data_IF_413998157965
#
_entry.id   IF_413998157965
#
_cell.length_a   1.000
_cell.length_b   1.000
_cell.length_c   1.000
_cell.angle_alpha   90.00
_cell.angle_beta   90.00
_cell.angle_gamma   90.00
#
_symmetry.space_group_name_H-M   'P 1'
#
loop_
_entity.id
_entity.type
_entity.pdbx_description
1 polymer ?
#
# COMPACT_ATOMS: atom_id res chain seq x y z
N UNK A 1 1.65 -5.96 -32.63
CA UNK A 1 1.12 -6.55 -31.41
C UNK A 1 1.92 -7.53 -30.75
N UNK A 2 2.62 -7.61 -29.73
CA UNK A 2 3.40 -8.14 -29.09
C UNK A 2 2.59 -8.58 -27.98
N UNK A 3 2.37 -9.94 -27.69
CA UNK A 3 1.54 -10.95 -26.57
C UNK A 3 3.01 -10.22 -25.22
N UNK A 4 1.86 -10.20 -24.56
CA UNK A 4 2.84 -9.87 -22.71
C UNK A 4 3.96 -10.95 -22.86
N UNK A 5 5.33 -11.46 -22.53
CA UNK A 5 5.55 -12.67 -22.10
C UNK A 5 5.35 -13.22 -20.44
N UNK A 6 5.29 -14.04 -20.28
CA UNK A 6 4.77 -14.69 -19.10
C UNK A 6 5.35 -14.31 -18.02
N UNK A 7 5.05 -14.33 -16.80
CA UNK A 7 6.17 -13.91 -15.82
C UNK A 7 6.63 -14.99 -15.45
N UNK A 8 7.94 -14.86 -14.81
CA UNK A 8 8.51 -15.78 -14.60
C UNK A 8 7.91 -16.26 -13.26
N UNK A 9 7.85 -17.91 -13.78
CA UNK A 9 7.35 -18.57 -12.41
C UNK A 9 7.72 -18.72 -11.06
N UNK A 10 7.35 -17.82 -9.72
CA UNK A 10 7.36 -17.93 -8.25
C UNK A 10 7.99 -19.12 -8.15
N UNK A 11 9.19 -19.51 -7.63
CA UNK A 11 10.11 -20.46 -7.35
C UNK A 11 8.72 -21.37 -6.34
N UNK A 12 8.41 -22.45 -6.45
CA UNK A 12 7.92 -23.36 -5.02
C UNK A 12 8.51 -23.04 -3.48
N UNK A 13 8.22 -22.90 -2.63
CA UNK A 13 8.38 -23.34 -1.52
C UNK A 13 9.45 -23.64 -0.42
N UNK A 14 10.40 -24.62 -1.36
CA UNK A 14 11.37 -25.58 -1.50
C UNK A 14 12.85 -24.36 -0.86
N UNK A 15 12.68 -23.58 -2.11
CA UNK A 15 13.49 -22.51 -1.85
C UNK A 15 13.83 -21.35 -1.04
N UNK A 16 12.95 -21.54 0.22
CA UNK A 16 12.36 -20.31 1.11
C UNK A 16 13.90 -20.27 2.29
N UNK A 17 14.59 -18.79 1.96
CA UNK A 17 15.53 -18.44 3.27
C UNK A 17 14.96 -18.11 4.58
N UNK A 18 14.31 -19.01 5.35
CA UNK A 18 13.25 -18.33 6.66
C UNK A 18 14.40 -17.28 7.32
N UNK A 19 15.16 -17.01 7.22
CA UNK A 19 16.01 -15.64 7.96
C UNK A 19 15.42 -14.91 7.10
N UNK A 20 15.99 -14.87 5.94
CA UNK A 20 15.52 -13.79 5.30
C UNK A 20 14.00 -13.32 5.07
N UNK A 21 12.95 -14.08 5.12
CA UNK A 21 11.43 -13.69 5.20
C UNK A 21 11.67 -12.91 6.57
N UNK A 22 12.27 -13.24 7.60
CA UNK A 22 12.04 -13.23 8.95
C UNK A 22 12.40 -11.72 9.01
N UNK A 23 13.66 -11.43 8.04
CA UNK A 23 14.42 -10.05 7.87
C UNK A 23 13.18 -9.20 7.48
N UNK A 24 12.58 -9.47 6.29
CA UNK A 24 11.84 -8.63 5.54
C UNK A 24 10.67 -8.45 6.38
N UNK A 25 10.05 -9.09 7.29
CA UNK A 25 8.93 -9.18 7.53
C UNK A 25 9.29 -7.82 9.30
N UNK A 26 10.90 -8.00 9.67
CA UNK A 26 10.71 -6.74 10.43
C UNK A 26 10.90 -5.44 9.77
N UNK A 27 11.18 -5.95 8.45
CA UNK A 27 11.50 -4.06 7.63
C UNK A 27 10.21 -3.69 7.60
N UNK A 28 9.21 -4.94 7.65
CA UNK A 28 7.89 -4.48 7.09
C UNK A 28 6.94 -3.62 8.36
N UNK A 29 7.42 -4.40 9.48
CA UNK A 29 6.94 -3.87 10.63
C UNK A 29 7.05 -2.88 11.37
N UNK A 30 8.18 -2.44 10.62
CA UNK A 30 8.93 -0.83 10.98
C UNK A 30 8.42 -0.12 10.17
N UNK A 31 7.77 -0.68 9.22
CA UNK A 31 7.25 0.59 8.00
C UNK A 31 5.61 0.75 8.69
N UNK A 32 5.31 0.21 9.07
CA UNK A 32 3.69 0.63 10.19
C UNK A 32 3.83 1.51 10.42
N UNK A 33 2.82 2.17 10.87
CA UNK A 33 2.61 3.61 11.29
C UNK A 33 2.03 3.59 12.51
N UNK A 34 2.48 3.06 13.67
CA UNK A 34 1.72 3.09 15.25
C UNK A 34 2.36 3.41 15.97
N UNK A 35 3.88 3.75 15.86
CA UNK A 35 4.70 4.06 16.28
C UNK A 35 6.01 4.67 15.45
N UNK A 36 6.94 5.94 16.26
CA UNK A 36 8.24 6.05 14.97
C UNK A 36 9.42 5.02 15.30
N UNK A 37 9.34 4.65 16.02
CA UNK A 37 10.42 3.56 16.85
C UNK A 37 10.01 2.14 17.60
N UNK A 38 10.54 1.18 17.12
CA UNK A 38 10.36 -0.04 17.98
C UNK A 38 11.21 -0.73 18.49
N UNK A 39 11.30 -1.06 19.95
CA UNK A 39 12.61 -2.19 20.85
C UNK A 39 12.61 -3.28 20.44
N UNK A 40 13.42 -3.89 20.52
CA UNK A 40 13.31 -5.47 20.28
C UNK A 40 12.38 -6.35 20.73
N UNK A 41 12.15 -6.12 22.15
CA UNK A 41 11.03 -6.88 22.84
C UNK A 41 9.64 -6.79 21.77
N UNK A 42 8.95 -5.65 21.76
CA UNK A 42 8.22 -5.00 21.05
C UNK A 42 7.98 -6.36 19.55
N UNK A 43 9.30 -5.58 18.87
CA UNK A 43 9.17 -6.21 17.37
C UNK A 43 9.17 -7.85 17.52
N UNK A 44 10.17 -8.63 18.84
CA UNK A 44 10.04 -9.98 18.37
C UNK A 44 8.44 -10.48 19.27
N UNK A 45 7.40 -9.48 20.03
CA UNK A 45 6.25 -9.91 20.34
C UNK A 45 5.35 -9.81 18.91
N UNK A 46 5.01 -8.55 18.01
CA UNK A 46 4.46 -8.54 17.26
C UNK A 46 4.36 -9.96 16.05
N UNK A 47 6.25 -9.95 15.60
CA UNK A 47 6.36 -10.91 14.93
C UNK A 47 6.12 -12.51 15.07
N UNK A 48 6.11 -12.28 16.72
CA UNK A 48 6.05 -13.95 17.31
C UNK A 48 7.51 -15.01 17.03
N UNK A 49 8.42 -13.95 17.14
CA UNK A 49 9.81 -14.54 17.02
C UNK A 49 10.61 -14.42 18.20
N UNK A 50 11.32 -15.06 18.65
CA UNK A 50 12.36 -14.77 20.03
C UNK A 50 13.15 -13.59 19.46
N UNK A 51 13.41 -12.82 21.03
CA UNK A 51 14.04 -11.77 20.99
C UNK A 51 15.26 -11.90 20.49
N UNK A 52 16.43 -13.28 20.92
CA UNK A 52 17.35 -13.47 20.25
C UNK A 52 17.23 -13.50 19.01
N UNK A 53 16.54 -13.96 18.19
CA UNK A 53 16.27 -13.88 16.59
C UNK A 53 16.31 -12.74 16.07
N UNK A 54 15.01 -11.84 16.89
CA UNK A 54 15.52 -10.56 16.36
C UNK A 54 16.76 -9.73 16.34
N UNK A 55 17.19 -10.00 17.81
CA UNK A 55 18.49 -9.26 17.60
C UNK A 55 19.44 -9.71 16.82
N UNK A 56 19.48 -10.81 16.21
CA UNK A 56 20.59 -11.13 15.33
C UNK A 56 20.16 -11.05 13.83
N UNK A 57 19.09 -10.79 13.31
CA UNK A 57 18.47 -10.23 12.60
C UNK A 57 18.86 -8.18 12.20
N UNK A 58 18.45 -7.92 13.16
CA UNK A 58 18.55 -6.61 13.61
C UNK A 58 20.16 -6.19 13.04
N UNK A 59 20.91 -6.42 13.94
CA UNK A 59 22.50 -6.22 13.67
C UNK A 59 23.09 -6.25 12.29
N UNK A 60 22.27 -7.53 11.32
CA UNK A 60 22.81 -7.29 9.85
C UNK A 60 22.16 -6.17 9.86
N UNK A 61 20.31 -6.01 9.43
CA UNK A 61 20.02 -4.95 9.10
C UNK A 61 20.31 -3.38 9.06
N UNK A 62 20.83 -3.31 10.71
CA UNK A 62 21.66 -1.89 11.28
C UNK A 62 23.08 -1.86 10.38
N UNK A 63 23.73 -2.92 10.21
CA UNK A 63 25.15 -3.08 9.74
C UNK A 63 24.76 -2.52 8.15
N UNK A 64 24.05 -3.14 7.32
CA UNK A 64 23.39 -2.69 6.24
C UNK A 64 22.47 -1.48 6.08
N UNK A 65 22.54 -0.50 6.86
CA UNK A 65 21.87 0.30 6.74
C UNK A 65 20.41 0.71 6.50
N UNK A 66 19.79 -0.73 6.48
CA UNK A 66 18.10 -1.24 6.14
C UNK A 66 17.34 -0.25 7.96
N UNK A 67 17.91 -0.36 8.80
CA UNK A 67 17.38 -0.05 10.08
C UNK A 67 18.37 1.03 10.46
N UNK A 68 17.99 1.79 11.62
CA UNK A 68 18.85 2.40 12.51
C UNK A 68 18.52 2.60 13.72
N UNK A 69 19.23 3.06 14.96
CA UNK A 69 18.38 2.99 16.02
C UNK A 69 18.57 4.58 16.59
N UNK A 70 17.04 5.05 16.58
CA UNK A 70 16.47 6.26 17.17
C UNK A 70 17.67 6.90 18.46
N UNK A 71 18.25 7.93 18.20
CA UNK A 71 18.83 8.19 19.63
C UNK A 71 18.48 8.49 20.86
N UNK A 72 16.86 9.26 20.18
CA UNK A 72 15.80 9.87 21.55
C UNK A 72 15.27 8.69 22.29
N UNK A 73 14.82 7.76 21.62
CA UNK A 73 14.19 6.59 22.10
C UNK A 73 14.94 5.41 22.69
N UNK A 74 16.04 5.08 22.02
CA UNK A 74 16.54 4.27 22.21
C UNK A 74 15.78 2.51 20.55
N UNK A 75 14.79 2.74 20.35
CA UNK A 75 13.86 2.44 19.61
C UNK A 75 14.89 2.06 18.24
N UNK A 76 14.32 1.26 17.52
CA UNK A 76 14.71 0.82 16.03
C UNK A 76 13.87 1.37 15.10
N UNK A 77 14.13 1.92 14.01
CA UNK A 77 12.97 2.61 12.50
C UNK A 77 14.03 2.18 11.19
N UNK A 78 13.67 2.93 10.52
CA UNK A 78 13.73 2.49 8.86
C UNK A 78 15.31 3.20 9.17
N UNK A 79 15.93 2.38 8.89
CA UNK A 79 17.40 3.48 7.62
C UNK A 79 17.30 3.90 6.43
N UNK A 80 17.88 5.02 6.17
CA UNK A 80 18.11 5.74 4.98
C UNK A 80 18.36 4.82 3.65
N UNK A 81 18.85 3.65 3.87
CA UNK A 81 18.89 2.23 2.76
C UNK A 81 17.80 2.05 1.98
N UNK A 82 16.47 2.11 3.00
CA UNK A 82 15.29 1.92 2.30
C UNK A 82 14.60 3.25 1.49
N UNK A 83 15.00 4.60 2.21
CA UNK A 83 14.43 5.47 1.34
C UNK A 83 15.53 5.59 -0.19
N UNK A 84 16.64 5.13 -0.15
CA UNK A 84 17.52 5.37 -1.40
C UNK A 84 16.84 4.36 -2.13
N UNK A 85 16.66 3.10 -1.81
CA UNK A 85 16.31 2.01 -3.03
C UNK A 85 14.56 2.69 -3.30
N UNK A 86 13.66 3.04 -2.86
CA UNK A 86 12.54 3.30 -2.91
C UNK A 86 12.60 4.66 -3.96
N UNK A 87 13.11 5.40 -3.57
CA UNK A 87 13.49 6.58 -4.64
C UNK A 87 13.98 5.74 -5.66
N UNK A 88 14.61 4.93 -6.13
CA UNK A 88 15.14 4.23 -7.20
C UNK A 88 14.18 3.87 -7.67
N UNK A 89 12.69 3.40 -7.08
CA UNK A 89 11.45 2.80 -7.87
C UNK A 89 10.89 3.69 -8.19
N UNK A 90 10.49 4.91 -7.65
CA UNK A 90 10.17 6.42 -7.66
C UNK A 90 10.79 6.43 -9.01
N UNK A 91 11.86 6.72 -9.56
CA UNK A 91 12.69 7.25 -10.76
C UNK A 91 12.28 6.33 -11.81
N UNK A 92 11.90 5.48 -11.99
CA UNK A 92 11.62 4.62 -13.02
C UNK A 92 9.91 4.90 -13.88
N UNK A 93 9.59 4.96 -13.11
CA UNK A 93 7.78 5.57 -13.01
C UNK A 93 7.51 7.27 -13.77
N UNK A 94 7.86 6.66 -14.78
CA UNK A 94 7.42 8.10 -15.64
C UNK A 94 6.16 8.50 -16.01
N UNK A 95 5.09 7.74 -15.81
CA UNK A 95 3.72 8.22 -15.75
C UNK A 95 3.69 9.36 -14.14
N UNK A 96 4.24 8.70 -13.18
CA UNK A 96 4.64 9.57 -12.44
C UNK A 96 4.69 10.98 -12.77
N UNK A 97 6.15 11.55 -13.29
CA UNK A 97 6.58 12.50 -13.58
C UNK A 97 5.57 13.66 -14.43
N UNK A 98 4.83 12.63 -15.56
CA UNK A 98 3.88 13.34 -16.27
C UNK A 98 2.94 13.72 -15.44
N UNK A 99 1.89 13.13 -14.77
CA UNK A 99 0.98 13.21 -13.47
C UNK A 99 1.66 14.21 -12.56
N UNK A 100 2.48 14.39 -12.16
CA UNK A 100 2.70 15.73 -11.66
C UNK A 100 1.94 16.73 -11.24
N UNK A 101 2.33 17.53 -12.63
CA UNK A 101 1.57 18.69 -12.75
C UNK A 101 0.45 18.63 -12.52
N UNK A 102 -0.24 17.97 -13.42
CA UNK A 102 -1.86 17.83 -13.58
C UNK A 102 -2.36 17.53 -12.04
N UNK A 103 -1.81 16.63 -11.47
CA UNK A 103 -2.36 16.41 -9.50
C UNK A 103 -2.15 18.12 -9.30
N UNK A 104 -1.20 18.56 -9.25
CA UNK A 104 -0.94 19.61 -8.24
C UNK A 104 -1.95 20.83 -9.00
N UNK A 105 -2.11 20.82 -10.20
CA UNK A 105 -3.06 21.59 -10.41
C UNK A 105 -4.60 21.41 -10.64
N UNK A 106 -5.12 20.03 -10.00
CA UNK A 106 -6.24 19.76 -9.63
C UNK A 106 -6.68 19.77 -8.11
N UNK A 107 -5.59 19.76 -7.06
CA UNK A 107 -5.26 19.83 -5.71
C UNK A 107 -5.35 21.70 -5.68
N UNK A 108 -5.08 22.43 -6.22
CA UNK A 108 -5.00 23.85 -6.45
C UNK A 108 -6.25 24.27 -6.64
N UNK A 109 -7.17 23.35 -7.63
CA UNK A 109 -8.16 24.01 -8.19
C UNK A 109 -9.10 23.33 -7.18
N UNK A 110 -9.49 22.18 -6.77
CA UNK A 110 -10.46 21.09 -5.78
C UNK A 110 -10.06 21.91 -4.18
N UNK A 111 -8.97 22.22 -3.94
CA UNK A 111 -8.34 22.51 -2.53
C UNK A 111 -8.42 20.94 -1.67
N UNK A 112 -8.93 19.98 -2.34
CA UNK A 112 -8.79 18.56 -1.90
C UNK A 112 -7.81 18.15 -2.08
N UNK A 113 -7.23 16.74 -1.20
CA UNK A 113 -6.31 16.03 -1.15
C UNK A 113 -6.52 15.21 -2.55
N UNK A 114 -5.66 15.36 -3.24
CA UNK A 114 -5.14 14.63 -4.65
C UNK A 114 -4.32 13.46 -4.36
N UNK A 115 -4.28 12.43 -4.67
CA UNK A 115 -3.11 11.44 -4.87
C UNK A 115 -3.55 10.90 -5.96
N UNK A 116 -2.37 10.01 -6.91
CA UNK A 116 -2.07 9.07 -7.60
C UNK A 116 -1.49 7.23 -7.08
N UNK A 117 -2.43 6.72 -7.47
CA UNK A 117 -1.98 5.42 -7.01
C UNK A 117 -1.45 4.32 -7.99
N UNK A 118 -1.20 3.04 -7.28
CA UNK A 118 -1.32 1.63 -8.62
C UNK A 118 -1.43 0.95 -7.89
N UNK A 119 -1.73 -0.25 -9.25
CA UNK A 119 -1.78 -1.30 -8.08
C UNK A 119 -0.62 -2.62 -8.41
N UNK A 120 -0.44 -2.96 -6.55
CA UNK A 120 0.87 -3.67 -6.68
C UNK A 120 0.02 -5.09 -5.99
N UNK A 121 0.14 -5.99 -6.54
CA UNK A 121 -0.83 -7.73 -6.07
C UNK A 121 -1.99 -7.35 -5.53
N UNK A 122 -2.25 -7.42 -4.40
CA UNK A 122 -3.96 -6.90 -3.95
C UNK A 122 -4.06 -6.00 -3.08
N UNK A 123 -3.35 -4.68 -3.62
CA UNK A 123 -3.24 -3.47 -2.37
C UNK A 123 -3.06 -2.70 -3.60
N UNK A 124 -3.95 -1.18 -3.65
CA UNK A 124 -3.64 0.00 -4.24
C UNK A 124 -2.30 0.72 -3.55
N UNK A 125 -1.08 0.97 -3.93
CA UNK A 125 -0.19 1.80 -3.10
C UNK A 125 -0.24 2.97 -3.82
N UNK A 126 0.20 4.03 -3.12
CA UNK A 126 -0.53 6.02 -3.14
C UNK A 126 1.43 6.28 -3.80
N UNK A 127 1.60 6.54 -4.99
CA UNK A 127 2.95 7.13 -5.12
C UNK A 127 3.19 8.56 -5.37
N UNK A 128 1.97 9.18 -4.83
CA UNK A 128 1.88 10.91 -5.38
C UNK A 128 1.38 11.36 -4.49
N UNK A 129 1.40 12.40 -3.89
CA UNK A 129 0.06 13.00 -2.92
C UNK A 129 0.54 14.57 -2.96
N UNK A 130 -0.71 15.12 -3.13
CA UNK A 130 -0.99 16.66 -2.47
C UNK A 130 -2.13 16.84 -1.52
N UNK A 131 -1.45 17.30 -0.61
CA UNK A 131 -2.75 17.51 0.53
C UNK A 131 -3.67 18.25 0.45
N UNK A 132 -4.30 18.62 0.67
CA UNK A 132 -5.81 19.71 1.15
C UNK A 132 -4.69 20.07 2.46
N UNK A 133 -4.78 21.71 1.83
CA UNK A 133 -5.06 22.72 2.99
C UNK A 133 -5.54 23.08 4.28
N UNK A 134 -6.92 22.08 3.98
CA UNK A 134 -7.85 21.93 5.32
C UNK A 134 -7.54 21.30 6.43
N UNK A 135 -8.04 21.53 7.58
CA UNK A 135 -7.30 21.43 8.84
C UNK A 135 -8.07 19.89 9.28
N UNK A 136 -9.01 19.08 8.36
CA UNK A 136 -9.57 17.92 8.10
C UNK A 136 -8.81 17.26 7.32
N UNK A 137 -7.59 16.73 7.14
CA UNK A 137 -7.90 15.91 5.58
C UNK A 137 -6.87 14.21 5.99
N UNK A 138 -7.55 13.81 4.99
CA UNK A 138 -7.40 12.18 4.98
C UNK A 138 -5.59 12.01 5.26
N UNK A 139 -5.21 11.20 6.00
CA UNK A 139 -3.74 10.98 6.13
C UNK A 139 -3.45 9.80 4.74
N UNK A 140 -3.54 9.90 3.79
CA UNK A 140 -3.12 8.91 2.87
C UNK A 140 -1.60 9.28 2.40
N UNK A 141 -0.69 8.64 3.13
CA UNK A 141 0.66 8.27 3.51
C UNK A 141 1.51 7.91 1.72
N UNK A 142 2.48 8.46 1.00
CA UNK A 142 3.01 7.81 -0.15
C UNK A 142 3.55 6.66 0.42
N UNK A 143 3.53 5.40 -0.11
CA UNK A 143 3.79 4.17 -0.10
C UNK A 143 2.99 3.38 0.61
N UNK A 144 1.96 4.21 1.44
CA UNK A 144 0.75 3.77 2.13
C UNK A 144 -0.52 2.74 1.28
N UNK A 145 -0.41 1.42 2.17
CA UNK A 145 -1.56 0.89 1.46
C UNK A 145 -2.72 1.09 1.49
N UNK A 146 -3.78 0.72 0.60
CA UNK A 146 -5.35 1.02 0.39
C UNK A 146 -5.79 -0.07 0.52
N UNK A 147 -6.87 -0.78 0.75
CA UNK A 147 -7.81 -1.71 0.54
C UNK A 147 -8.31 -1.71 -0.93
N UNK A 148 -8.43 -2.99 -1.91
CA UNK A 148 -9.08 -2.82 -2.81
C UNK A 148 -10.57 -2.36 -3.45
N UNK A 149 -11.11 -3.26 -2.62
CA UNK A 149 -12.76 -3.42 -2.60
C UNK A 149 -13.41 -1.87 -2.12
N UNK A 150 -13.00 -1.76 -1.11
CA UNK A 150 -13.78 -0.49 -0.35
C UNK A 150 -13.47 1.22 -0.78
N UNK A 151 -12.31 1.10 -1.27
CA UNK A 151 -11.88 2.88 -2.00
C UNK A 151 -12.15 2.90 -2.52
N UNK A 152 -11.77 4.51 -3.24
CA UNK A 152 -12.11 5.15 -4.59
C UNK A 152 -11.02 4.61 -5.64
N UNK A 153 -9.84 4.62 -5.25
CA UNK A 153 -8.59 3.99 -5.94
C UNK A 153 -8.91 2.73 -6.09
N UNK A 154 -8.88 2.05 -4.91
CA UNK A 154 -9.22 0.58 -4.85
C UNK A 154 -10.14 -0.15 -5.75
N UNK A 155 -11.25 0.36 -5.78
CA UNK A 155 -12.53 0.10 -6.66
C UNK A 155 -12.27 -0.05 -8.06
N UNK A 156 -11.57 1.27 -8.64
CA UNK A 156 -11.62 1.59 -9.88
C UNK A 156 -10.42 1.07 -10.53
N UNK A 157 -9.41 0.58 -9.28
CA UNK A 157 -7.99 -0.24 -10.05
C UNK A 157 -8.52 -1.60 -10.69
N UNK A 158 -9.65 -2.22 -9.39
CA UNK A 158 -10.39 -3.75 -9.26
C UNK A 158 -11.29 -3.54 -11.04
N UNK A 159 -11.90 -2.62 -11.06
CA UNK A 159 -12.76 -2.82 -12.23
C UNK A 159 -12.19 -3.09 -13.44
N UNK A 160 -10.79 -3.32 -13.62
CA UNK A 160 -10.21 -3.74 -15.00
C UNK A 160 -9.16 -4.77 -14.46
N UNK A 161 -9.41 -5.34 -13.50
CA UNK A 161 -8.89 -6.68 -13.28
C UNK A 161 -9.77 -7.76 -14.02
N UNK A 162 -8.99 -8.96 -13.87
CA UNK A 162 -9.65 -10.61 -14.04
C UNK A 162 -10.67 -10.71 -12.97
N UNK A 163 -11.39 -11.65 -13.73
CA UNK A 163 -12.04 -12.52 -12.65
C UNK A 163 -11.52 -13.29 -11.79
N UNK A 164 -10.52 -13.97 -11.95
CA UNK A 164 -9.54 -14.81 -11.19
C UNK A 164 -8.92 -13.69 -10.14
N UNK A 165 -8.72 -12.55 -10.36
CA UNK A 165 -8.07 -11.40 -9.17
C UNK A 165 -9.20 -11.39 -8.35
N UNK A 166 -10.01 -10.78 -8.37
CA UNK A 166 -11.40 -11.04 -7.84
C UNK A 166 -11.55 -11.90 -6.77
N UNK A 167 -11.72 -12.88 -7.64
CA UNK A 167 -12.31 -14.55 -6.47
C UNK A 167 -10.66 -14.53 -5.29
N UNK A 168 -9.56 -14.26 -5.93
CA UNK A 168 -8.86 -14.67 -4.91
C UNK A 168 -8.39 -13.47 -4.37
N UNK A 169 -9.01 -12.41 -4.40
CA UNK A 169 -9.06 -11.17 -3.45
C UNK A 169 -10.40 -11.23 -2.53
N UNK A 170 -11.14 -11.87 -2.98
CA UNK A 170 -12.59 -12.16 -1.95
C UNK A 170 -12.02 -13.35 -1.22
N UNK A 171 -11.45 -14.23 -1.25
CA UNK A 171 -10.68 -15.26 -0.55
C UNK A 171 -10.23 -14.98 0.49
N UNK A 172 -8.75 -14.15 0.16
CA UNK A 172 -7.79 -13.90 0.94
C UNK A 172 -7.03 -12.48 0.48
N UNK A 173 -7.14 -11.47 0.98
CA UNK A 173 -7.37 -11.38 2.54
C UNK A 173 -8.65 -11.98 2.91
N UNK A 174 -10.01 -11.35 1.91
CA UNK A 174 -11.22 -11.16 1.78
C UNK A 174 -11.81 -9.77 1.95
N UNK A 175 -12.63 -9.66 2.08
CA UNK A 175 -13.42 -8.49 1.73
C UNK A 175 -13.89 -7.86 3.23
N UNK A 176 -13.24 -7.83 3.83
CA UNK A 176 -13.42 -7.39 5.56
C UNK A 176 -13.80 -5.92 5.68
N UNK A 177 -14.51 -6.03 6.54
CA UNK A 177 -15.67 -4.53 7.02
C UNK A 177 -15.16 -3.78 7.85
N UNK A 178 -14.41 -2.44 7.35
CA UNK A 178 -13.98 -1.30 7.82
C UNK A 178 -15.29 -0.45 8.73
N UNK A 179 -16.72 -0.02 7.73
CA UNK A 179 -17.56 0.47 8.16
C UNK A 179 -18.62 0.15 7.65
N UNK A 180 -20.20 0.33 8.46
CA UNK A 180 -21.14 -0.26 7.94
C UNK A 180 -21.77 -0.57 6.50
N UNK A 181 -21.04 1.03 5.65
CA UNK A 181 -21.49 0.51 4.47
C UNK A 181 -20.19 0.29 3.42
N UNK A 182 -19.07 -0.56 3.99
CA UNK A 182 -17.94 -1.73 3.26
C UNK A 182 -19.14 -2.51 2.72
N UNK A 183 -18.41 -2.79 1.18
CA UNK A 183 -19.10 -3.95 0.26
C UNK A 183 -17.95 -4.96 0.87
N UNK A 184 -18.85 -6.19 1.33
CA UNK A 184 -18.05 -7.34 2.03
C UNK A 184 -18.91 -9.09 1.62
N UNK A 185 -19.05 -8.38 -0.33
CA UNK A 185 -19.67 -9.48 -0.72
C UNK A 185 -18.55 -9.24 -2.81
N UNK A 186 -18.86 -10.48 -2.84
CA UNK A 186 -17.93 -10.48 -3.97
C UNK A 186 -19.29 -10.62 -4.96
N UNK A 187 -20.48 -10.74 -4.63
CA UNK A 187 -21.29 -10.59 -5.85
C UNK A 187 -21.66 -9.13 -6.00
N UNK A 188 -21.97 -8.41 -4.64
CA UNK A 188 -21.98 -6.45 -4.85
C UNK A 188 -20.82 -5.69 -5.15
N UNK A 189 -19.56 -6.39 -4.55
CA UNK A 189 -18.43 -5.77 -5.44
C UNK A 189 -18.35 -5.94 -7.14
N UNK A 190 -18.85 -6.76 -7.53
CA UNK A 190 -18.58 -7.25 -9.03
C UNK A 190 -19.62 -6.00 -9.53
N UNK A 191 -21.17 -6.57 -9.09
CA UNK A 191 -21.92 -5.13 -9.61
C UNK A 191 -21.56 -3.69 -9.50
N UNK A 192 -20.83 -3.34 -8.51
CA UNK A 192 -20.48 -2.09 -8.40
C UNK A 192 -18.87 -1.55 -9.23
N UNK A 193 -18.21 -2.68 -10.04
CA UNK A 193 -16.70 -2.70 -10.45
C UNK A 193 -17.70 -2.51 -11.72
N UNK A 194 -18.71 -3.19 -12.43
CA UNK A 194 -19.31 -2.90 -13.34
C UNK A 194 -19.95 -1.73 -14.10
N UNK A 195 -20.33 -0.82 -12.85
CA UNK A 195 -21.02 0.43 -12.57
C UNK A 195 -19.81 1.43 -12.95
N UNK A 196 -19.07 1.06 -12.27
CA UNK A 196 -17.31 2.00 -12.68
C UNK A 196 -16.82 1.95 -13.79
N UNK A 197 -16.83 0.79 -14.95
CA UNK A 197 -16.82 0.51 -15.81
C UNK A 197 -17.72 1.42 -16.54
N UNK A 198 -18.65 1.53 -16.69
CA UNK A 198 -19.48 2.18 -17.46
C UNK A 198 -19.83 3.84 -17.13
N UNK A 199 -19.49 4.41 -16.19
CA UNK A 199 -19.47 5.84 -15.67
C UNK A 199 -18.15 6.17 -15.82
N UNK A 200 -16.83 5.00 -15.59
CA UNK A 200 -15.69 6.07 -16.25
C UNK A 200 -14.95 6.24 -14.46
N UNK A 201 -15.79 6.30 -13.27
CA UNK A 201 -14.61 6.54 -12.24
C UNK A 201 -15.45 6.18 -10.55
N UNK A 202 -15.02 5.50 -9.97
CA UNK A 202 -15.57 5.19 -8.61
C UNK A 202 -15.79 6.24 -7.47
N UNK A 203 -17.02 5.94 -6.49
CA UNK A 203 -17.05 6.44 -5.36
C UNK A 203 -16.70 5.93 -4.06
N UNK A 204 -15.93 5.95 -3.70
CA UNK A 204 -16.13 5.50 -1.97
C UNK A 204 -17.37 6.30 -1.46
N UNK A 205 -18.30 6.19 -0.64
CA UNK A 205 -19.19 7.04 0.17
C UNK A 205 -18.67 6.05 1.39
N UNK A 206 -17.83 6.50 2.41
CA UNK A 206 -17.33 5.98 3.53
C UNK A 206 -17.53 5.06 3.98
N UNK A 207 -16.70 3.96 2.58
CA UNK A 207 -16.79 2.77 2.55
C UNK A 207 -15.27 2.21 3.47
N UNK A 208 -14.43 3.22 3.39
CA UNK A 208 -13.18 2.48 3.90
C UNK A 208 -13.14 3.22 5.54
N UNK A 209 -13.55 4.42 5.63
CA UNK A 209 -13.53 5.19 6.86
C UNK A 209 -14.94 6.00 6.91
N UNK A 210 -15.49 6.23 7.76
CA UNK A 210 -16.24 7.23 8.67
C UNK A 210 -16.14 8.16 8.34
N UNK A 211 -17.54 9.38 7.61
CA UNK A 211 -17.60 10.68 7.22
C UNK A 211 -16.04 10.86 6.52
N UNK A 212 -15.73 10.21 5.80
CA UNK A 212 -14.77 10.13 4.89
C UNK A 212 -15.36 9.89 3.05
N UNK A 213 -15.17 10.81 2.18
CA UNK A 213 -15.50 10.45 0.56
C UNK A 213 -14.22 10.94 -0.05
N UNK A 214 -14.91 10.16 -1.07
CA UNK A 214 -13.44 10.36 -2.35
C UNK A 214 -14.13 10.03 -3.91
N UNK A 215 -13.73 10.47 -4.73
CA UNK A 215 -13.38 9.59 -6.18
C UNK A 215 -12.39 9.34 -6.74
N UNK A 216 -12.19 8.47 -7.51
CA UNK A 216 -11.44 7.86 -8.41
C UNK A 216 -11.63 8.01 -10.10
N UNK A 217 -10.78 8.05 -10.57
CA UNK A 217 -10.41 7.29 -12.28
C UNK A 217 -9.20 6.43 -12.28
N UNK A 218 -9.50 6.25 -13.16
CA UNK A 218 -8.08 5.11 -14.03
C UNK A 218 -7.21 5.90 -14.94
N UNK A 219 -6.31 6.19 -14.86
CA UNK A 219 -5.24 6.77 -16.15
C UNK A 219 -5.07 5.56 -16.67
N UNK A 220 -4.96 5.66 -18.11
CA UNK A 220 -4.17 4.63 -18.87
C UNK A 220 -3.13 5.08 -19.63
#
# INVERSE_FOLDING_TARGET
MKTPKSDPAVPSAAYTVKALVKALRILECLAEDDQPSYTLTELSRRLHLHVSTVHRLMVNLVRQGFVELDPASGGYQLGFQVLRMGLRVLDRLDYRRVAHPLLRELNQKTQETVHLAILQGDQAISIEKFGSPQPVALDARLGGQMPLHCTGVGKVLLAYQSEEMLTKLAKSPGLQRLTPRTVTTLPQLKKELERIRERGYAVDNEEAVDGLRCVAASVF
#
